data_IF_440984079627
#
_entry.id   IF_440984079627
#
_cell.length_a   1.000
_cell.length_b   1.000
_cell.length_c   1.000
_cell.angle_alpha   90.00
_cell.angle_beta   90.00
_cell.angle_gamma   90.00
#
_symmetry.space_group_name_H-M   'P 1'
#
loop_
_entity.id
_entity.type
_entity.pdbx_description
1 polymer ?
#
# COMPACT_ATOMS: atom_id res chain seq x y z
N UNK A 1 -33.15 -16.69 -32.90
CA UNK A 1 -32.28 -18.03 -32.87
C UNK A 1 -31.40 -17.91 -31.53
N UNK A 2 -31.70 -18.42 -30.61
CA UNK A 2 -31.69 -18.25 -29.23
C UNK A 2 -30.11 -18.92 -28.51
N UNK A 3 -28.94 -18.17 -28.70
CA UNK A 3 -27.54 -18.50 -28.73
C UNK A 3 -27.45 -19.41 -27.49
N UNK A 4 -28.04 -21.03 -27.69
CA UNK A 4 -27.24 -21.39 -26.53
C UNK A 4 -25.80 -21.38 -26.57
N UNK A 5 -24.98 -20.35 -25.97
CA UNK A 5 -23.75 -20.99 -25.73
C UNK A 5 -23.74 -22.19 -24.48
N UNK A 6 -23.32 -22.81 -24.80
CA UNK A 6 -23.63 -24.31 -23.87
C UNK A 6 -22.44 -23.84 -22.30
N UNK A 7 -22.87 -24.00 -21.42
CA UNK A 7 -21.84 -23.92 -20.50
C UNK A 7 -20.33 -24.32 -20.61
N UNK A 8 -19.21 -23.85 -20.19
CA UNK A 8 -18.21 -24.90 -20.59
C UNK A 8 -17.83 -25.99 -19.60
N UNK A 9 -17.75 -26.95 -20.23
CA UNK A 9 -17.50 -28.43 -19.65
C UNK A 9 -16.13 -28.00 -18.61
N UNK A 10 -16.01 -28.77 -17.92
CA UNK A 10 -15.34 -28.78 -16.61
C UNK A 10 -13.70 -28.61 -17.38
N UNK A 11 -12.93 -29.51 -18.75
CA UNK A 11 -12.11 -29.40 -19.39
C UNK A 11 -11.71 -27.87 -20.03
N UNK A 12 -13.02 -27.36 -20.91
CA UNK A 12 -13.07 -26.49 -21.33
C UNK A 12 -12.62 -24.98 -20.48
N UNK A 13 -13.33 -25.17 -19.06
CA UNK A 13 -13.22 -24.00 -17.95
C UNK A 13 -11.22 -24.23 -17.69
N UNK A 14 -11.38 -25.51 -17.35
CA UNK A 14 -9.19 -25.68 -16.85
C UNK A 14 -8.49 -25.17 -17.96
N UNK A 15 -9.00 -25.03 -19.25
CA UNK A 15 -7.78 -24.95 -20.54
C UNK A 15 -8.19 -23.25 -20.43
N UNK A 16 -9.17 -22.74 -20.60
CA UNK A 16 -9.79 -21.12 -20.45
C UNK A 16 -9.04 -20.47 -19.45
N UNK A 17 -8.49 -21.36 -18.39
CA UNK A 17 -7.98 -20.81 -16.56
C UNK A 17 -6.91 -20.67 -16.93
N UNK A 18 -5.89 -21.84 -18.06
CA UNK A 18 -4.63 -21.99 -18.22
C UNK A 18 -4.45 -20.71 -19.36
N UNK A 19 -4.85 -20.91 -20.05
CA UNK A 19 -4.63 -19.77 -21.10
C UNK A 19 -4.69 -18.41 -20.83
N UNK A 20 -5.82 -17.71 -19.78
CA UNK A 20 -5.77 -16.54 -19.33
C UNK A 20 -4.77 -16.21 -18.02
N UNK A 21 -4.40 -17.43 -17.28
CA UNK A 21 -3.36 -17.36 -16.28
C UNK A 21 -1.68 -16.93 -17.16
N UNK A 22 -1.57 -17.88 -18.26
CA UNK A 22 -0.32 -17.53 -19.38
C UNK A 22 -0.56 -16.47 -19.84
N UNK A 23 -1.69 -15.75 -20.19
CA UNK A 23 -1.73 -14.13 -21.12
C UNK A 23 -1.44 -13.58 -20.28
N UNK A 24 -2.00 -13.42 -19.25
CA UNK A 24 -2.21 -12.74 -18.06
C UNK A 24 -0.30 -12.10 -17.33
N UNK A 25 0.01 -13.28 -16.74
CA UNK A 25 1.44 -13.92 -16.71
C UNK A 25 2.27 -13.05 -17.73
N UNK A 26 2.35 -12.82 -18.55
CA UNK A 26 2.98 -12.58 -20.20
C UNK A 26 3.39 -10.75 -19.96
N UNK A 27 1.70 -10.82 -20.12
CA UNK A 27 1.41 -8.78 -19.86
C UNK A 27 1.59 -8.44 -18.79
N UNK A 28 1.40 -8.67 -17.40
CA UNK A 28 1.87 -8.33 -16.29
C UNK A 28 3.44 -8.11 -15.74
N UNK A 29 4.02 -9.29 -16.49
CA UNK A 29 5.55 -9.57 -15.93
C UNK A 29 6.37 -9.21 -16.73
N UNK A 30 6.06 -9.43 -18.01
CA UNK A 30 7.02 -9.24 -19.16
C UNK A 30 6.90 -8.11 -19.71
N UNK A 31 5.73 -7.86 -20.68
CA UNK A 31 5.48 -7.15 -21.58
C UNK A 31 5.08 -5.53 -20.77
N UNK A 32 4.50 -5.46 -20.05
CA UNK A 32 3.75 -4.02 -19.29
C UNK A 32 4.94 -3.72 -18.95
N UNK A 33 5.87 -4.34 -17.50
CA UNK A 33 7.05 -3.75 -17.16
C UNK A 33 7.82 -3.18 -18.31
N UNK A 34 8.12 -3.36 -19.66
CA UNK A 34 9.06 -3.73 -20.51
C UNK A 34 8.77 -2.31 -20.91
N UNK A 35 7.49 -2.21 -21.24
CA UNK A 35 6.58 -0.37 -21.96
C UNK A 35 6.94 0.21 -20.82
N UNK A 36 6.83 0.22 -19.28
CA UNK A 36 6.62 1.02 -18.41
C UNK A 36 8.05 2.04 -18.21
N UNK A 37 8.59 0.35 -18.30
CA UNK A 37 10.62 1.54 -18.30
C UNK A 37 11.00 1.88 -19.56
N UNK A 38 10.36 2.06 -19.96
CA UNK A 38 10.98 3.04 -21.75
C UNK A 38 10.10 4.01 -21.50
N UNK A 39 8.80 4.03 -21.02
CA UNK A 39 7.86 5.45 -20.41
C UNK A 39 9.18 6.23 -19.60
N UNK A 40 9.92 5.19 -18.46
CA UNK A 40 10.68 6.32 -17.51
C UNK A 40 11.77 6.81 -18.33
N UNK A 41 12.85 5.97 -19.10
CA UNK A 41 13.65 6.05 -19.89
C UNK A 41 13.64 7.33 -20.50
N UNK A 42 12.62 7.28 -21.01
CA UNK A 42 12.57 7.98 -22.31
C UNK A 42 11.51 9.99 -22.10
N UNK A 43 11.31 9.77 -20.41
CA UNK A 43 10.13 10.68 -19.72
C UNK A 43 9.16 11.00 -20.55
N UNK A 44 8.06 10.44 -21.23
CA UNK A 44 6.94 10.46 -22.18
C UNK A 44 6.40 11.50 -21.79
N UNK A 45 6.51 11.64 -20.15
CA UNK A 45 5.73 12.39 -19.76
C UNK A 45 5.80 14.21 -19.50
N UNK A 46 6.53 14.19 -20.22
CA UNK A 46 7.59 15.57 -20.30
C UNK A 46 7.01 15.81 -21.80
N UNK A 47 6.81 14.94 -22.32
CA UNK A 47 6.82 15.27 -24.42
C UNK A 47 5.33 14.95 -24.57
N UNK A 48 4.54 15.17 -24.41
CA UNK A 48 2.81 15.16 -24.01
C UNK A 48 2.30 16.09 -24.93
N UNK A 49 1.21 16.64 -25.36
CA UNK A 49 0.65 18.00 -25.87
C UNK A 49 0.47 18.43 -24.57
N UNK A 50 0.18 17.88 -23.50
CA UNK A 50 -0.01 18.55 -22.50
C UNK A 50 0.71 18.21 -21.06
N UNK A 51 2.41 18.43 -21.02
CA UNK A 51 3.15 17.52 -19.96
C UNK A 51 3.01 17.24 -18.54
N UNK A 52 3.33 16.71 -17.92
CA UNK A 52 3.07 16.49 -16.05
C UNK A 52 4.60 17.09 -16.25
N UNK A 53 4.16 17.33 -14.56
CA UNK A 53 5.61 17.83 -13.96
C UNK A 53 6.07 16.36 -13.58
N UNK A 54 5.46 15.09 -13.29
CA UNK A 54 6.59 14.13 -12.59
C UNK A 54 5.88 12.87 -13.42
N UNK A 55 6.22 11.59 -12.60
CA UNK A 55 5.32 10.65 -13.59
C UNK A 55 4.04 10.10 -12.62
N UNK A 56 4.25 10.32 -11.68
CA UNK A 56 2.83 10.06 -10.15
C UNK A 56 1.58 10.73 -11.39
N UNK A 57 2.04 12.20 -11.45
CA UNK A 57 0.66 12.92 -12.26
C UNK A 57 0.15 12.53 -13.18
N UNK A 58 1.72 11.93 -14.12
CA UNK A 58 0.75 11.16 -15.87
C UNK A 58 0.33 10.05 -15.65
N UNK A 59 0.87 8.99 -14.26
CA UNK A 59 0.05 7.65 -14.02
C UNK A 59 -1.21 7.41 -13.30
N UNK A 60 -1.62 9.17 -13.02
CA UNK A 60 -2.96 9.09 -12.83
C UNK A 60 -3.97 10.05 -13.52
N UNK A 61 -3.05 10.88 -14.29
CA UNK A 61 -3.61 11.53 -15.57
C UNK A 61 -4.81 10.71 -16.35
N UNK A 62 -5.71 11.17 -16.85
CA UNK A 62 -6.79 10.31 -17.41
C UNK A 62 -6.32 10.65 -19.17
N UNK A 63 -6.41 9.34 -19.46
CA UNK A 63 -6.23 8.70 -20.91
C UNK A 63 -7.22 9.53 -21.98
N UNK A 64 -6.57 10.33 -22.83
CA UNK A 64 -5.05 9.44 -23.38
C UNK A 64 -4.35 10.08 -23.24
N UNK A 65 -4.22 10.95 -23.10
CA UNK A 65 -3.13 11.52 -22.49
C UNK A 65 -1.97 11.09 -20.60
N UNK A 66 -2.90 10.83 -19.84
CA UNK A 66 -2.05 9.93 -19.10
C UNK A 66 -2.20 8.43 -18.98
N UNK A 67 -2.14 7.91 -18.17
CA UNK A 67 -2.08 6.27 -18.06
C UNK A 67 -3.31 5.66 -17.32
N UNK A 68 -4.58 6.61 -16.83
CA UNK A 68 -5.62 6.12 -16.34
C UNK A 68 -5.66 5.54 -15.35
N UNK A 69 -4.65 5.46 -14.31
CA UNK A 69 -5.11 4.91 -13.09
C UNK A 69 -5.56 5.43 -12.11
N UNK A 70 -6.86 5.01 -12.17
CA UNK A 70 -8.12 5.13 -11.82
C UNK A 70 -8.57 4.74 -9.97
N UNK A 71 -7.98 3.36 -10.04
CA UNK A 71 -8.51 2.39 -8.80
C UNK A 71 -7.19 1.48 -8.09
N UNK A 72 -7.67 0.97 -7.14
CA UNK A 72 -6.65 0.33 -6.18
C UNK A 72 -5.77 -0.77 -7.16
N UNK A 73 -6.72 -1.29 -7.75
CA UNK A 73 -6.17 -2.47 -8.79
C UNK A 73 -5.37 -2.50 -9.92
N UNK A 74 -5.24 -1.18 -10.52
CA UNK A 74 -4.50 -0.65 -11.72
C UNK A 74 -3.55 0.09 -10.75
N UNK A 75 -3.53 0.59 -9.94
CA UNK A 75 -2.77 1.04 -8.93
C UNK A 75 -1.54 -0.14 -8.88
N UNK A 76 -2.01 -1.23 -8.13
CA UNK A 76 -1.50 -2.37 -7.87
C UNK A 76 -1.01 -3.34 -9.09
N UNK A 77 -1.58 -3.16 -10.22
CA UNK A 77 -0.99 -3.28 -11.51
C UNK A 77 0.08 -2.70 -11.92
N UNK A 78 0.33 -1.66 -11.56
CA UNK A 78 1.26 -0.80 -11.88
C UNK A 78 2.41 -0.66 -10.89
N UNK A 79 2.35 -1.28 -9.83
CA UNK A 79 2.94 -1.07 -8.76
C UNK A 79 3.89 -2.82 -8.76
N UNK A 80 2.98 -3.99 -9.26
CA UNK A 80 4.13 -5.19 -9.95
C UNK A 80 4.55 -4.83 -10.96
N UNK A 81 4.24 -3.70 -12.25
CA UNK A 81 5.22 -3.87 -13.42
C UNK A 81 6.37 -3.07 -12.76
N UNK A 82 6.26 -2.30 -11.94
CA UNK A 82 7.72 -1.06 -11.50
C UNK A 82 8.58 -1.96 -10.93
N UNK A 83 8.04 -3.14 -10.12
CA UNK A 83 8.77 -3.74 -9.25
C UNK A 83 10.18 -4.69 -9.94
N UNK A 84 10.65 -3.85 -10.88
CA UNK A 84 11.86 -4.62 -11.39
C UNK A 84 13.24 -4.20 -10.32
N UNK A 85 13.63 -4.85 -9.35
CA UNK A 85 14.97 -4.84 -8.38
C UNK A 85 15.31 -3.26 -8.48
N UNK A 86 13.70 -2.35 -7.46
CA UNK A 86 14.13 -1.47 -7.12
C UNK A 86 14.30 -0.21 -8.22
N UNK A 87 14.73 -0.39 -9.43
CA UNK A 87 15.04 0.54 -10.80
C UNK A 87 13.98 1.35 -10.86
N UNK A 88 13.17 1.34 -10.70
CA UNK A 88 12.14 2.54 -10.62
C UNK A 88 11.62 3.26 -9.65
N UNK A 89 12.54 3.07 -8.26
CA UNK A 89 11.87 3.33 -6.80
C UNK A 89 11.41 5.24 -6.63
N UNK A 90 12.35 5.69 -7.43
CA UNK A 90 12.08 7.08 -7.39
C UNK A 90 10.75 7.85 -7.57
N UNK A 91 10.44 7.14 -9.14
CA UNK A 91 9.14 7.45 -9.68
C UNK A 91 8.30 6.64 -9.14
N UNK A 92 8.20 5.66 -8.47
CA UNK A 92 7.01 4.92 -8.05
C UNK A 92 6.90 6.11 -6.33
N UNK A 93 7.49 6.64 -5.81
CA UNK A 93 7.25 7.40 -4.93
C UNK A 93 6.95 8.68 -5.59
N UNK A 94 7.00 9.36 -6.90
CA UNK A 94 6.14 10.15 -7.06
C UNK A 94 4.47 10.01 -7.46
N UNK A 95 4.38 8.64 -7.61
CA UNK A 95 2.96 7.61 -7.72
C UNK A 95 2.55 7.98 -6.39
N UNK A 96 3.18 7.60 -5.37
CA UNK A 96 2.74 7.22 -3.91
C UNK A 96 2.49 8.71 -3.16
N UNK A 97 2.90 9.63 -3.94
CA UNK A 97 2.82 11.65 -3.82
C UNK A 97 1.82 12.03 -4.24
N UNK A 98 1.31 11.54 -5.46
CA UNK A 98 -0.08 12.21 -5.91
C UNK A 98 -1.15 11.42 -5.63
N UNK A 99 -1.03 9.85 -5.35
CA UNK A 99 -2.22 8.94 -4.89
C UNK A 99 -2.27 8.98 -3.25
N UNK A 100 -1.30 9.74 -2.57
CA UNK A 100 -1.54 10.18 -1.04
C UNK A 100 -2.62 11.89 -1.33
N UNK A 101 -1.88 12.40 -2.41
CA UNK A 101 -2.57 13.90 -2.38
C UNK A 101 -4.04 13.89 -3.15
N UNK A 102 -4.09 12.82 -3.88
CA UNK A 102 -5.86 12.63 -4.71
C UNK A 102 -6.90 11.98 -3.76
N UNK A 103 -6.00 10.75 -2.81
CA UNK A 103 -6.86 10.06 -1.40
C UNK A 103 -7.55 11.08 -0.71
N UNK A 104 -6.67 11.95 -0.19
CA UNK A 104 -6.56 13.15 0.84
C UNK A 104 -8.14 14.08 -0.06
N UNK A 105 -7.83 14.14 -0.98
CA UNK A 105 -8.84 15.12 -1.26
C UNK A 105 -9.98 15.00 -1.65
N UNK A 106 -10.09 13.15 -2.25
CA UNK A 106 -11.06 12.83 -2.05
C UNK A 106 -11.73 12.75 -0.40
N UNK A 107 -11.19 12.60 0.19
CA UNK A 107 -11.55 12.35 1.63
C UNK A 107 -12.37 13.68 1.96
N UNK A 108 -11.78 14.65 1.83
CA UNK A 108 -12.15 15.93 2.34
C UNK A 108 -14.00 16.23 1.66
N UNK A 109 -13.25 15.78 0.38
CA UNK A 109 -14.88 16.14 -0.47
C UNK A 109 -15.95 15.27 0.08
N UNK A 110 -15.94 14.01 0.02
CA UNK A 110 -17.08 13.02 0.39
C UNK A 110 -17.31 13.52 2.09
N UNK A 111 -16.39 14.01 2.62
CA UNK A 111 -16.59 13.62 4.16
C UNK A 111 -16.06 12.67 4.70
N UNK A 112 -15.40 12.15 4.19
CA UNK A 112 -14.83 10.62 4.89
C UNK A 112 -13.88 10.49 5.85
N UNK A 113 -13.75 10.25 7.00
CA UNK A 113 -12.76 10.17 7.82
C UNK A 113 -11.54 9.17 7.36
N UNK A 114 -10.36 10.26 7.24
CA UNK A 114 -9.10 10.07 6.91
C UNK A 114 -8.67 8.18 7.50
N UNK A 115 -9.09 8.11 8.95
CA UNK A 115 -8.81 6.76 9.49
C UNK A 115 -10.14 5.71 8.60
N UNK A 116 -10.68 6.07 7.99
CA UNK A 116 -11.62 4.73 7.45
C UNK A 116 -10.73 4.52 5.99
N UNK A 117 -9.74 5.05 5.62
CA UNK A 117 -9.07 5.29 4.30
C UNK A 117 -7.86 4.17 4.42
N UNK A 118 -7.68 3.31 5.47
CA UNK A 118 -6.82 2.70 6.17
C UNK A 118 -6.84 1.46 5.29
N UNK A 119 -5.90 1.19 4.31
CA UNK A 119 -6.00 -0.34 3.48
C UNK A 119 -4.42 -0.40 2.71
N UNK A 120 -4.01 -1.65 3.20
CA UNK A 120 -3.11 -2.44 2.53
C UNK A 120 -3.33 -2.26 0.99
N UNK A 121 -2.37 -2.17 -0.10
CA UNK A 121 -2.81 -2.23 -1.18
C UNK A 121 -2.98 -3.66 -2.02
N UNK A 122 -2.96 -4.73 -0.87
CA UNK A 122 -2.85 -6.36 -1.35
C UNK A 122 -4.14 -6.61 -0.82
N UNK A 123 -4.91 -5.80 0.37
CA UNK A 123 -6.10 -6.31 0.89
C UNK A 123 -6.94 -5.79 0.28
N UNK A 124 -7.37 -6.70 -0.71
CA UNK A 124 -9.10 -6.88 -1.17
C UNK A 124 -9.61 -7.15 -0.15
N UNK A 125 -10.21 -5.95 0.93
CA UNK A 125 -11.07 -6.60 1.90
C UNK A 125 -12.43 -5.65 1.46
N UNK A 126 -13.54 -5.86 1.65
CA UNK A 126 -14.87 -5.62 1.46
C UNK A 126 -15.38 -4.09 1.46
N UNK A 127 -14.89 -3.64 0.55
CA UNK A 127 -15.32 -1.50 0.28
C UNK A 127 -16.75 -1.64 0.90
N UNK A 128 -16.98 0.02 1.06
CA UNK A 128 -18.32 -0.02 1.69
C UNK A 128 -18.70 -0.37 0.12
N UNK A 129 -19.65 -0.47 -0.51
CA UNK A 129 -20.46 -0.96 -1.77
C UNK A 129 -20.23 0.67 -2.77
N UNK A 130 -20.53 1.64 -2.13
CA UNK A 130 -20.66 2.55 -2.65
C UNK A 130 -18.86 3.49 -2.99
N UNK A 131 -17.82 2.83 -2.45
CA UNK A 131 -16.90 3.13 -2.83
C UNK A 131 -16.05 2.05 -4.05
N UNK A 132 -16.49 0.77 -4.06
CA UNK A 132 -16.44 0.04 -4.93
C UNK A 132 -17.07 0.34 -6.25
N UNK A 133 -17.99 0.67 -6.68
CA UNK A 133 -18.77 1.71 -7.68
C UNK A 133 -18.18 2.82 -8.15
N UNK A 134 -17.74 3.66 -7.45
CA UNK A 134 -16.87 4.36 -8.11
C UNK A 134 -15.51 4.38 -8.92
N UNK A 135 -15.05 3.40 -8.61
CA UNK A 135 -13.57 3.07 -9.53
C UNK A 135 -12.73 4.20 -9.16
N UNK A 136 -12.46 4.30 -7.94
CA UNK A 136 -11.35 5.72 -7.00
C UNK A 136 -10.34 5.12 -6.16
N UNK A 137 -9.20 5.21 -6.39
CA UNK A 137 -8.33 4.98 -5.44
C UNK A 137 -8.48 5.44 -3.97
N UNK A 138 -8.11 4.66 -2.88
CA UNK A 138 -8.27 5.06 -1.56
C UNK A 138 -7.36 4.68 -0.61
N UNK A 139 -6.52 4.18 -1.42
CA UNK A 139 -5.19 3.49 -0.79
C UNK A 139 -4.21 4.79 -0.34
N UNK A 140 -4.07 5.09 1.50
CA UNK A 140 -3.32 5.94 1.81
C UNK A 140 -1.94 5.66 2.17
N UNK A 141 -1.29 5.63 1.51
CA UNK A 141 0.21 4.68 1.75
C UNK A 141 0.82 5.77 3.30
N UNK A 142 0.92 7.14 3.27
CA UNK A 142 1.38 8.14 4.46
C UNK A 142 1.26 7.17 5.40
N UNK A 143 -0.42 6.68 5.66
CA UNK A 143 -0.93 6.47 7.14
C UNK A 143 -0.24 4.78 6.86
N UNK A 144 0.00 4.35 6.53
CA UNK A 144 0.48 2.69 5.84
C UNK A 144 1.56 2.26 7.10
N UNK A 145 2.20 1.26 7.15
CA UNK A 145 3.24 0.97 8.13
C UNK A 145 4.37 -0.03 6.67
N UNK A 146 3.71 -0.08 5.71
CA UNK A 146 4.19 -0.71 5.26
C UNK A 146 5.42 0.06 4.27
N UNK A 147 6.35 -0.37 3.06
CA UNK A 147 7.32 0.10 2.58
C UNK A 147 6.67 1.40 1.83
N UNK A 148 6.00 1.16 1.50
CA UNK A 148 5.34 2.72 0.48
C UNK A 148 5.53 3.44 1.55
N UNK A 149 4.44 3.70 2.56
CA UNK A 149 4.34 4.72 3.51
C UNK A 149 5.50 5.26 4.18
N UNK A 150 6.69 3.99 4.77
CA UNK A 150 7.62 4.35 4.78
C UNK A 150 8.75 5.25 3.78
N UNK A 151 8.68 4.68 2.64
CA UNK A 151 9.42 5.92 1.70
C UNK A 151 9.18 7.03 2.05
N UNK A 152 7.77 6.84 1.37
CA UNK A 152 6.83 8.82 1.64
C UNK A 152 7.58 9.25 3.22
N UNK A 153 7.70 8.88 3.98
CA UNK A 153 8.42 9.14 5.49
C UNK A 153 9.64 10.14 5.37
N UNK A 154 10.56 9.08 4.99
CA UNK A 154 12.25 9.00 4.67
C UNK A 154 11.94 10.56 3.10
N UNK A 155 11.18 10.28 2.50
CA UNK A 155 11.23 11.52 1.39
C UNK A 155 11.21 12.81 2.51
N UNK A 156 10.30 13.09 3.09
CA UNK A 156 9.62 14.17 3.79
C UNK A 156 10.59 14.43 5.01
N UNK A 157 11.38 13.15 5.78
CA UNK A 157 11.83 13.51 7.22
C UNK A 157 14.16 13.87 6.57
N UNK A 158 14.48 12.89 5.51
CA UNK A 158 15.91 12.64 4.89
C UNK A 158 15.86 12.56 3.62
N UNK A 159 15.70 13.69 3.26
CA UNK A 159 16.24 13.17 1.33
C UNK A 159 17.22 12.27 1.15
N UNK A 160 18.46 12.63 2.08
CA UNK A 160 19.51 12.28 1.30
C UNK A 160 19.22 10.34 1.48
N UNK A 161 19.13 10.18 2.48
CA UNK A 161 18.49 8.93 2.92
C UNK A 161 17.91 8.17 2.05
N UNK A 162 16.80 8.91 1.59
CA UNK A 162 15.32 8.67 0.86
C UNK A 162 16.48 8.14 -0.61
N UNK A 163 17.13 9.14 -1.24
CA UNK A 163 17.56 9.07 -2.36
C UNK A 163 18.73 7.68 -2.42
N UNK A 164 19.65 7.51 -0.87
CA UNK A 164 20.12 6.00 -1.20
C UNK A 164 19.61 4.93 -1.21
N UNK A 165 18.38 4.78 -0.52
CA UNK A 165 17.29 3.57 -1.24
C UNK A 165 16.85 3.98 -2.38
N UNK A 166 16.31 4.61 -2.34
CA UNK A 166 15.97 4.16 -4.02
C UNK A 166 17.13 4.01 -5.35
N UNK A 167 18.69 4.71 -4.95
CA UNK A 167 19.45 3.69 -5.92
C UNK A 167 19.72 2.28 -5.48
N UNK A 168 19.27 2.11 -4.53
CA UNK A 168 19.76 0.79 -4.11
C UNK A 168 21.43 0.35 -3.37
N UNK A 169 21.35 1.52 -2.77
CA UNK A 169 23.02 2.00 -2.19
C UNK A 169 22.45 1.53 -0.75
N UNK A 170 21.33 1.77 -0.06
CA UNK A 170 21.16 1.36 1.40
C UNK A 170 19.21 0.68 1.70
N UNK A 171 19.22 -0.35 2.57
CA UNK A 171 17.92 -0.37 2.62
C UNK A 171 17.02 0.10 2.86
N UNK A 172 15.89 0.23 3.33
CA UNK A 172 15.02 0.87 3.70
C UNK A 172 14.75 0.70 5.29
N UNK A 173 15.13 -0.13 5.93
CA UNK A 173 15.06 -0.79 7.53
C UNK A 173 16.74 0.05 8.22
N UNK A 174 17.41 0.28 6.98
CA UNK A 174 18.82 0.75 7.83
C UNK A 174 18.45 2.13 7.57
N UNK A 175 17.59 2.65 6.38
CA UNK A 175 17.65 4.49 6.45
C UNK A 175 16.69 5.00 7.59
N UNK A 176 15.80 3.87 7.84
CA UNK A 176 14.46 4.00 9.41
C UNK A 176 15.17 3.02 10.43
N UNK A 177 16.00 2.99 11.19
CA UNK A 177 16.07 2.26 12.22
C UNK A 177 15.00 2.41 12.99
N UNK A 178 14.53 1.43 13.76
CA UNK A 178 13.41 1.21 14.02
C UNK A 178 13.70 1.84 15.52
N UNK A 179 12.90 2.35 16.32
CA UNK A 179 13.70 2.80 17.98
C UNK A 179 13.97 1.22 18.20
N UNK A 180 15.27 1.39 18.91
CA UNK A 180 14.92 -0.03 19.60
C UNK A 180 14.11 -0.12 20.78
N UNK A 181 13.42 -0.82 21.15
CA UNK A 181 12.22 -1.05 22.26
C UNK A 181 13.38 -1.23 23.08
N UNK A 182 12.68 -0.02 24.26
CA UNK A 182 13.88 0.17 25.24
C UNK A 182 13.61 -1.42 26.01
N UNK A 183 14.41 -2.14 26.55
CA UNK A 183 14.53 -3.55 27.34
C UNK A 183 13.65 -2.87 28.72
N UNK A 184 12.32 -2.66 28.57
CA UNK A 184 12.01 -2.54 30.01
C UNK A 184 12.41 -3.38 31.24
N UNK A 185 12.64 -2.71 32.02
CA UNK A 185 12.82 -3.78 33.49
C UNK A 185 11.63 -4.51 33.43
N UNK A 186 11.90 -5.66 34.21
CA UNK A 186 10.01 -6.87 34.40
C UNK A 186 9.43 -5.67 35.01
N UNK A 187 10.17 -4.94 36.37
CA UNK A 187 9.00 -4.37 36.81
C UNK A 187 8.34 -2.77 36.46
N UNK A 188 8.80 -2.15 35.15
CA UNK A 188 8.21 -1.44 34.56
C UNK A 188 7.69 -2.26 33.73
N UNK A 189 7.42 -3.13 33.27
CA UNK A 189 6.83 -4.22 32.12
C UNK A 189 5.26 -4.34 32.95
N UNK A 190 5.61 -4.60 33.97
CA UNK A 190 4.62 -4.94 35.39
C UNK A 190 3.62 -3.92 35.24
N UNK A 191 4.32 -2.34 35.90
CA UNK A 191 3.51 -1.21 36.02
C UNK A 191 2.93 -0.74 34.88
N UNK A 192 3.76 -0.80 33.67
CA UNK A 192 2.98 -0.38 32.45
C UNK A 192 1.50 -0.92 31.39
N UNK A 193 1.86 -2.47 31.97
CA UNK A 193 0.58 -3.76 31.85
C UNK A 193 -0.41 -3.51 33.40
N UNK A 194 -0.05 -2.98 34.30
CA UNK A 194 -1.50 -2.45 35.31
C UNK A 194 -1.63 -1.91 34.70
N UNK A 195 -1.36 -0.49 34.69
CA UNK A 195 -1.60 1.20 34.30
C UNK A 195 -2.56 1.30 33.29
N UNK A 196 -2.87 0.11 32.27
CA UNK A 196 -3.88 -0.52 31.38
C UNK A 196 -4.69 -0.97 31.57
N UNK A 197 -4.88 -1.53 32.44
CA UNK A 197 -5.86 -2.45 32.76
C UNK A 197 -7.21 -1.92 33.10
N UNK A 198 -8.73 -2.39 33.27
CA UNK A 198 -9.32 -1.75 33.95
C UNK A 198 -9.54 -1.59 34.98
N UNK A 199 -10.43 -0.43 35.68
CA UNK A 199 -10.20 -0.52 37.13
C UNK A 199 -10.62 -1.75 37.41
N UNK A 200 -11.74 -2.33 37.30
CA UNK A 200 -11.92 -3.63 37.81
C UNK A 200 -11.21 -5.03 37.70
N UNK A 201 -10.08 -4.82 36.59
CA UNK A 201 -8.86 -5.72 36.71
C UNK A 201 -7.99 -5.50 37.57
N UNK A 202 -7.43 -3.93 37.86
CA UNK A 202 -6.56 -3.87 38.58
C UNK A 202 -6.95 -4.48 40.24
N UNK A 203 -8.04 -4.22 40.70
CA UNK A 203 -8.50 -4.44 42.10
C UNK A 203 -8.94 -5.84 41.93
N UNK A 204 -9.20 -6.61 40.90
CA UNK A 204 -8.97 -8.30 40.78
C UNK A 204 -7.84 -8.35 41.22
N UNK A 205 -6.74 -7.96 40.53
CA UNK A 205 -5.24 -8.24 40.43
C UNK A 205 -4.83 -7.84 42.09
N UNK A 206 -4.64 -7.32 42.76
CA UNK A 206 -4.47 -6.44 44.01
C UNK A 206 -5.11 -7.49 45.05
N UNK A 207 -6.62 -7.73 44.94
CA UNK A 207 -7.33 -9.10 45.66
C UNK A 207 -6.49 -10.13 45.69
N UNK A 208 -5.93 -10.80 44.85
CA UNK A 208 -5.11 -11.93 44.25
C UNK A 208 -3.87 -11.74 44.97
N UNK A 209 -3.30 -10.69 44.86
CA UNK A 209 -1.82 -11.02 45.64
C UNK A 209 -1.88 -10.71 46.90
N UNK A 210 -3.12 -10.22 47.26
CA UNK A 210 -3.37 -9.76 49.11
C UNK A 210 -3.65 -11.56 49.09
N UNK A 211 -4.71 -12.27 48.62
CA UNK A 211 -4.75 -13.48 49.02
C UNK A 211 -3.62 -14.30 48.85
N UNK A 212 -3.05 -14.25 47.83
CA UNK A 212 -1.74 -15.23 47.56
C UNK A 212 -0.56 -15.01 49.08
N UNK A 213 -0.55 -13.46 48.96
CA UNK A 213 0.59 -13.24 50.35
C UNK A 213 -0.08 -13.46 51.53
N UNK A 214 -1.20 -13.57 52.18
CA UNK A 214 -1.52 -14.71 53.11
C UNK A 214 -2.05 -16.27 52.63
N UNK A 215 -1.53 -17.11 51.56
CA UNK A 215 -1.27 -18.44 51.31
C UNK A 215 0.46 -19.12 51.74
N UNK A 216 1.02 -17.84 51.88
CA UNK A 216 2.57 -17.92 51.93
C UNK A 216 2.94 -18.25 53.16
N UNK A 217 2.15 -17.83 54.09
CA UNK A 217 2.33 -17.19 55.43
C UNK A 217 2.17 -18.94 56.25
#
# INVERSE_FOLDING_TARGET
>A
MIDNNPNPGDDELHEMANQYISTASKLIFQDLPHVISQIIEQEIWNKRSHPYKNFGEYALGQSPDGLGITNNDLLWLLRAAMNKSNQHAAHWGDVLGEVDTSVRMLAKEKKIPIRELHRDLTEQDVMSMQLAQENTITYLPSRSKSADGQLLKLRASDPEAYDNVVQGKMKLKEAMPQPTRKKLHPIESVKNKFSSLSKSDREAFLAWLEQERENMV
#
